data_IF_069090028418
#
_entry.id   IF_069090028418
#
_cell.length_a   1.000
_cell.length_b   1.000
_cell.length_c   1.000
_cell.angle_alpha   90.00
_cell.angle_beta   90.00
_cell.angle_gamma   90.00
#
_symmetry.space_group_name_H-M   'P 1'
#
loop_
_entity.id
_entity.type
_entity.pdbx_description
1 polymer ?
#
# COMPACT_ATOMS: atom_id res chain seq x y z
N UNK A 1 -8.59 5.08 20.13
CA UNK A 1 -8.22 4.05 20.38
C UNK A 1 -8.71 2.56 19.67
N UNK A 2 -8.34 1.89 18.65
CA UNK A 2 -9.17 1.08 17.97
C UNK A 2 -9.18 -0.28 18.92
N UNK A 3 -10.21 -0.25 19.92
CA UNK A 3 -10.54 -1.57 20.66
C UNK A 3 -10.18 -2.76 20.93
N UNK A 4 -9.63 -3.43 19.51
CA UNK A 4 -9.22 -4.74 19.18
C UNK A 4 -7.81 -5.68 18.56
N UNK A 5 -7.00 -4.45 19.24
CA UNK A 5 -5.19 -5.23 18.99
C UNK A 5 -5.26 -6.80 19.08
N UNK A 6 -5.90 -7.13 19.51
CA UNK A 6 -5.94 -9.01 19.44
C UNK A 6 -6.09 -9.58 18.40
N UNK A 7 -7.00 -9.04 17.56
CA UNK A 7 -7.17 -9.29 16.27
C UNK A 7 -6.28 -9.02 15.15
N UNK A 8 -5.30 -7.82 15.32
CA UNK A 8 -4.39 -7.76 14.48
C UNK A 8 -2.73 -8.48 14.99
N UNK A 9 -2.89 -8.77 16.24
CA UNK A 9 -1.72 -9.74 16.55
C UNK A 9 -2.11 -11.47 15.59
N UNK A 10 -3.30 -11.85 16.01
CA UNK A 10 -3.80 -12.84 15.66
C UNK A 10 -3.49 -13.04 13.63
N UNK A 11 -3.72 -12.01 13.03
CA UNK A 11 -3.72 -11.63 11.53
C UNK A 11 -2.23 -11.85 11.25
N UNK A 12 -1.44 -10.99 11.86
CA UNK A 12 -0.06 -10.83 11.53
C UNK A 12 0.67 -12.31 11.98
N UNK A 13 0.73 -13.25 13.51
CA UNK A 13 0.89 -14.37 13.33
C UNK A 13 0.07 -15.18 12.57
N UNK A 14 -0.99 -15.44 12.06
CA UNK A 14 -1.52 -16.08 10.83
C UNK A 14 -1.00 -16.05 9.75
N UNK A 15 -0.88 -15.19 9.14
CA UNK A 15 0.12 -14.74 7.83
C UNK A 15 1.97 -15.66 8.09
N UNK A 16 2.23 -15.07 9.08
CA UNK A 16 3.18 -15.83 9.25
C UNK A 16 3.49 -16.95 9.12
N UNK A 17 2.48 -17.74 10.17
CA UNK A 17 2.37 -19.60 10.23
C UNK A 17 1.93 -19.80 8.91
N UNK A 18 1.16 -19.56 8.24
CA UNK A 18 0.78 -19.73 6.87
C UNK A 18 1.57 -19.86 5.73
N UNK A 19 3.02 -19.13 5.53
CA UNK A 19 4.29 -18.94 4.83
C UNK A 19 5.01 -20.41 4.71
N UNK A 20 4.77 -20.58 5.92
CA UNK A 20 6.13 -21.89 5.58
C UNK A 20 5.68 -23.06 5.73
N UNK A 21 4.44 -23.20 4.80
CA UNK A 21 3.75 -23.94 3.65
C UNK A 21 3.92 -23.97 2.26
N UNK A 22 4.24 -22.89 1.92
CA UNK A 22 3.27 -22.27 0.59
C UNK A 22 4.58 -21.63 -0.27
N UNK A 23 5.55 -21.40 -0.01
CA UNK A 23 6.90 -21.34 -0.59
C UNK A 23 7.23 -19.70 -0.03
N UNK A 24 8.28 -19.41 -0.80
CA UNK A 24 9.15 -17.90 -0.34
C UNK A 24 8.37 -17.01 0.06
N UNK A 25 7.10 -16.60 -0.99
CA UNK A 25 6.65 -15.30 -0.74
C UNK A 25 5.32 -15.32 -0.68
N UNK A 26 4.12 -14.41 -0.01
CA UNK A 26 3.36 -14.35 0.65
C UNK A 26 2.50 -14.15 -0.51
N UNK A 27 1.68 -15.07 0.00
CA UNK A 27 0.48 -15.51 -1.66
C UNK A 27 0.94 -15.12 -3.08
N UNK A 28 2.29 -15.54 -3.17
CA UNK A 28 3.26 -15.76 -4.32
C UNK A 28 3.44 -13.97 -4.53
N UNK A 29 3.29 -12.89 -3.97
CA UNK A 29 3.32 -11.45 -3.87
C UNK A 29 4.62 -11.12 -2.86
N UNK A 30 5.90 -10.66 -3.67
CA UNK A 30 6.77 -9.87 -2.73
C UNK A 30 7.12 -9.23 -1.78
N UNK A 31 5.69 -8.11 -2.14
CA UNK A 31 5.36 -6.80 -1.69
C UNK A 31 4.72 -6.92 -0.82
N UNK A 32 4.15 -8.40 -0.61
CA UNK A 32 3.19 -9.31 0.90
C UNK A 32 3.75 -9.00 2.46
N UNK A 33 5.12 -9.76 1.84
CA UNK A 33 6.36 -9.91 2.54
C UNK A 33 6.89 -8.57 3.61
N UNK A 34 7.12 -7.74 2.61
CA UNK A 34 7.45 -6.10 2.60
C UNK A 34 6.50 -5.59 3.47
N UNK A 35 4.97 -5.05 2.98
CA UNK A 35 3.72 -5.37 4.16
C UNK A 35 3.60 -5.83 5.61
N UNK A 36 3.85 -6.89 5.51
CA UNK A 36 4.21 -7.75 7.00
C UNK A 36 5.34 -6.99 7.58
N UNK A 37 6.38 -7.20 7.20
CA UNK A 37 7.27 -6.24 8.06
C UNK A 37 6.86 -4.77 8.19
N UNK A 38 6.17 -3.83 7.47
CA UNK A 38 6.11 -2.33 7.91
C UNK A 38 4.76 -2.51 8.81
N UNK A 39 3.94 -3.66 8.49
CA UNK A 39 2.70 -3.85 9.76
C UNK A 39 3.16 -4.00 11.00
N UNK A 40 4.22 -5.31 11.23
CA UNK A 40 4.62 -5.78 12.31
C UNK A 40 5.36 -4.51 13.45
N UNK A 41 6.08 -3.61 12.28
CA UNK A 41 7.13 -2.41 13.40
C UNK A 41 5.93 -1.64 13.10
N UNK A 42 5.19 -0.98 12.49
CA UNK A 42 4.28 0.12 12.99
C UNK A 42 3.25 -0.03 14.32
N UNK A 43 2.86 -1.88 14.18
CA UNK A 43 2.14 -1.97 15.00
C UNK A 43 2.49 -2.17 16.70
N UNK A 44 4.19 -2.34 16.66
CA UNK A 44 5.09 -2.14 17.81
C UNK A 44 5.31 -0.82 18.28
N UNK A 45 5.35 0.24 17.57
CA UNK A 45 5.56 1.33 17.38
C UNK A 45 4.13 2.19 18.24
N UNK A 46 3.03 1.77 17.73
CA UNK A 46 1.80 1.94 18.56
C UNK A 46 1.78 1.34 19.90
N UNK A 47 1.83 0.17 19.57
CA UNK A 47 1.12 -0.60 21.10
C UNK A 47 2.30 -0.40 22.23
N UNK A 48 3.70 -0.69 21.48
CA UNK A 48 4.59 -1.39 22.91
C UNK A 48 4.43 -2.83 22.70
N UNK A 49 3.66 -3.84 22.47
CA UNK A 49 3.58 -5.09 22.62
C UNK A 49 5.04 -5.55 22.61
N UNK A 50 5.93 -5.80 23.52
CA UNK A 50 6.98 -6.64 23.49
C UNK A 50 6.21 -7.97 23.33
N UNK A 51 5.86 -8.59 23.96
CA UNK A 51 5.48 -10.09 23.76
C UNK A 51 5.12 -11.01 22.47
N UNK A 52 4.59 -10.02 21.65
CA UNK A 52 4.01 -10.36 20.60
C UNK A 52 5.33 -9.89 19.86
N UNK A 53 6.01 -8.96 19.51
CA UNK A 53 6.89 -8.48 19.07
C UNK A 53 8.60 -9.47 18.99
N UNK A 54 8.46 -10.29 20.17
CA UNK A 54 9.39 -11.55 20.39
C UNK A 54 8.69 -12.69 19.98
N UNK A 55 8.18 -12.75 19.60
CA UNK A 55 7.39 -14.25 19.07
C UNK A 55 8.03 -13.85 17.27
N UNK A 56 7.68 -12.51 16.60
CA UNK A 56 8.05 -12.39 15.51
C UNK A 56 9.36 -12.10 15.14
N UNK A 57 10.65 -11.89 16.00
CA UNK A 57 11.29 -11.06 15.64
C UNK A 57 12.16 -12.24 14.65
N UNK A 58 12.25 -13.60 15.14
CA UNK A 58 12.93 -14.68 14.24
C UNK A 58 12.71 -14.69 12.64
N UNK A 59 10.97 -14.16 12.36
CA UNK A 59 10.24 -14.25 11.12
C UNK A 59 11.06 -13.08 10.43
N UNK A 60 10.84 -11.94 11.24
CA UNK A 60 11.18 -10.59 10.67
C UNK A 60 12.72 -10.79 10.59
N UNK A 61 13.88 -11.19 11.33
CA UNK A 61 15.04 -11.27 10.30
C UNK A 61 14.99 -12.43 9.14
N UNK A 62 14.38 -13.53 8.76
CA UNK A 62 14.54 -14.59 7.88
C UNK A 62 13.52 -13.52 6.85
N UNK A 63 13.10 -12.43 6.73
CA UNK A 63 12.37 -11.79 5.54
C UNK A 63 14.20 -10.29 5.41
N UNK A 64 14.38 -9.67 6.08
CA UNK A 64 15.36 -9.36 5.97
C UNK A 64 16.27 -9.88 4.90
N UNK A 65 16.82 -11.30 5.12
CA UNK A 65 17.27 -11.89 4.49
C UNK A 65 16.99 -12.57 3.11
N UNK A 66 16.00 -12.82 3.16
CA UNK A 66 14.97 -13.21 2.15
C UNK A 66 15.49 -11.63 0.88
N UNK A 67 15.06 -10.81 1.39
CA UNK A 67 14.64 -9.40 1.20
C UNK A 67 16.45 -9.06 0.41
N UNK A 68 17.58 -9.36 1.21
CA UNK A 68 19.08 -9.24 0.99
C UNK A 68 19.33 -10.24 -0.71
N UNK A 69 18.68 -11.13 -0.48
CA UNK A 69 18.91 -12.65 -1.62
C UNK A 69 18.30 -11.89 -2.90
N UNK A 70 17.22 -11.10 -2.72
CA UNK A 70 16.52 -10.95 -3.57
C UNK A 70 16.67 -10.27 -4.20
N UNK A 71 17.52 -8.81 -3.63
CA UNK A 71 18.34 -7.64 -4.15
C UNK A 71 19.87 -7.58 -4.91
N UNK A 72 20.08 -7.51 -6.07
CA UNK A 72 21.56 -7.94 -6.50
C UNK A 72 22.37 -6.89 -6.22
N UNK A 73 23.54 -6.51 -6.16
CA UNK A 73 24.09 -6.27 -5.58
C UNK A 73 24.48 -4.58 -6.45
N UNK A 74 24.04 -4.95 -7.72
CA UNK A 74 23.80 -3.55 -8.55
C UNK A 74 22.21 -2.71 -8.44
N UNK A 75 21.63 -3.55 -7.29
CA UNK A 75 20.25 -3.14 -7.16
C UNK A 75 19.83 -3.43 -7.79
N UNK A 76 19.53 -4.59 -8.66
CA UNK A 76 18.39 -5.60 -9.56
C UNK A 76 17.49 -6.16 -8.30
N UNK A 77 15.99 -5.70 -9.26
CA UNK A 77 15.22 -6.99 -8.32
C UNK A 77 14.67 -7.95 -8.76
N UNK A 78 15.13 -9.21 -7.65
CA UNK A 78 14.94 -10.40 -8.65
C UNK A 78 13.35 -11.13 -7.76
N UNK A 79 12.59 -10.28 -7.62
CA UNK A 79 11.11 -10.55 -7.07
C UNK A 79 10.44 -11.38 -8.34
N UNK A 80 9.86 -12.38 -8.05
CA UNK A 80 8.95 -13.45 -8.71
C UNK A 80 7.66 -13.40 -9.40
N UNK A 81 7.13 -12.32 -8.39
CA UNK A 81 5.85 -11.71 -8.78
C UNK A 81 5.73 -10.34 -7.88
N UNK A 82 5.81 -9.33 -8.50
CA UNK A 82 5.70 -7.82 -8.49
C UNK A 82 4.55 -6.93 -8.31
N UNK A 83 3.57 -6.75 -7.31
CA UNK A 83 2.37 -5.93 -7.38
C UNK A 83 2.28 -4.95 -6.06
N UNK A 84 1.91 -4.04 -6.56
CA UNK A 84 1.90 -2.57 -5.96
C UNK A 84 0.39 -2.34 -5.40
N UNK A 85 -0.63 -2.04 -6.33
CA UNK A 85 -1.79 -2.05 -6.74
C UNK A 85 -2.86 -2.64 -7.64
N UNK A 86 -3.76 -2.57 -8.19
CA UNK A 86 -4.75 -2.89 -9.41
C UNK A 86 -4.17 -2.12 -10.56
N UNK A 87 -3.89 -0.69 -9.96
CA UNK A 87 -3.93 0.31 -11.23
C UNK A 87 -2.57 -0.17 -11.78
N UNK A 88 -1.80 -0.57 -11.12
CA UNK A 88 -0.52 -0.72 -11.73
C UNK A 88 -0.54 -2.42 -12.10
N UNK A 89 -0.84 -3.06 -12.22
CA UNK A 89 -0.31 -4.54 -12.29
C UNK A 89 -0.23 -4.67 -14.48
N UNK A 90 -0.26 -3.85 -14.95
CA UNK A 90 0.12 -3.94 -15.91
C UNK A 90 1.16 -3.40 -16.49
N UNK A 91 1.46 -2.23 -15.70
CA UNK A 91 2.38 -0.92 -15.39
C UNK A 91 3.85 -1.27 -15.17
N UNK A 92 4.45 -0.47 -15.55
CA UNK A 92 6.07 -1.17 -15.34
C UNK A 92 6.04 -0.50 -14.02
N UNK A 93 5.97 1.01 -13.77
CA UNK A 93 6.08 1.55 -12.37
C UNK A 93 5.70 0.41 -11.18
N UNK A 94 5.17 -0.65 -11.28
CA UNK A 94 5.21 -1.93 -10.60
C UNK A 94 6.43 -2.52 -10.23
N UNK A 95 7.47 -1.78 -10.94
CA UNK A 95 9.10 -2.31 -10.69
C UNK A 95 9.62 -1.56 -9.38
N UNK A 96 9.28 -0.44 -10.09
CA UNK A 96 10.11 1.03 -8.83
C UNK A 96 8.85 1.17 -7.91
N UNK A 97 8.04 1.01 -7.88
CA UNK A 97 7.04 0.70 -6.54
C UNK A 97 7.53 -0.19 -5.87
N UNK A 98 7.61 -1.61 -6.10
CA UNK A 98 8.02 -2.90 -5.44
C UNK A 98 9.08 -2.25 -4.70
N UNK A 99 10.14 -1.73 -5.29
CA UNK A 99 11.56 -1.43 -4.56
C UNK A 99 11.20 -0.32 -3.61
N UNK A 100 10.10 0.72 -3.90
CA UNK A 100 10.01 1.82 -2.49
C UNK A 100 9.11 1.28 -1.57
N UNK A 101 8.46 -0.16 -1.77
CA UNK A 101 7.59 -0.61 -0.70
C UNK A 101 8.59 -1.27 0.15
N UNK A 102 10.26 -1.85 -0.58
CA UNK A 102 10.86 -2.75 0.11
C UNK A 102 11.96 -1.52 1.20
N UNK A 103 12.31 -0.24 0.48
CA UNK A 103 13.17 0.98 0.62
C UNK A 103 11.99 0.90 2.17
N UNK A 104 10.64 1.34 2.36
CA UNK A 104 10.07 1.62 3.62
C UNK A 104 10.13 0.30 4.52
N UNK A 105 10.01 -1.22 3.69
CA UNK A 105 9.92 -1.91 5.17
C UNK A 105 11.45 -1.86 5.45
N UNK A 106 12.66 -2.10 5.17
CA UNK A 106 13.67 -1.90 5.28
C UNK A 106 14.33 -1.00 6.40
N UNK A 107 13.69 0.88 6.19
CA UNK A 107 13.50 1.90 7.30
C UNK A 107 12.89 1.60 8.14
N UNK A 108 11.32 0.82 8.10
CA UNK A 108 11.05 0.53 9.59
C UNK A 108 11.56 -0.46 10.21
N UNK A 109 12.07 -1.49 9.70
CA UNK A 109 13.01 -2.54 10.50
C UNK A 109 13.90 -1.85 11.35
N UNK A 110 14.95 -1.01 10.45
CA UNK A 110 16.01 -0.29 10.88
C UNK A 110 15.82 0.78 12.31
N UNK A 111 14.53 0.98 12.43
CA UNK A 111 14.28 1.99 12.81
C UNK A 111 13.83 1.08 14.15
N UNK A 112 13.07 -0.37 13.85
CA UNK A 112 12.89 -1.23 14.93
C UNK A 112 14.09 -1.73 15.72
N UNK A 113 14.87 -2.13 14.88
CA UNK A 113 16.35 -2.67 15.46
C UNK A 113 17.10 -1.64 16.08
N UNK A 114 17.40 -0.44 15.78
CA UNK A 114 17.90 0.15 16.27
C UNK A 114 16.93 1.04 17.90
N UNK A 115 16.12 1.34 17.75
CA UNK A 115 15.33 1.33 19.21
C UNK A 115 15.34 0.14 20.50
N UNK A 116 15.62 -1.22 19.73
CA UNK A 116 15.92 -2.31 20.46
C UNK A 116 17.44 -2.47 20.57
N UNK A 117 18.18 -1.51 19.92
CA UNK A 117 19.35 -2.09 20.44
C UNK A 117 20.53 -2.91 19.78
N UNK A 118 19.86 -3.34 18.44
CA UNK A 118 19.84 -4.62 17.41
C UNK A 118 21.03 -3.85 16.33
N UNK A 119 21.40 -5.32 16.08
CA UNK A 119 22.60 -4.30 14.92
C UNK A 119 21.91 -4.34 13.54
N UNK A 120 22.32 -3.54 12.89
CA UNK A 120 21.55 -3.03 11.90
C UNK A 120 22.27 -3.03 10.32
N UNK A 121 23.56 -3.85 10.39
CA UNK A 121 24.28 -3.72 9.42
C UNK A 121 23.67 -5.13 8.14
N UNK A 122 22.75 -5.51 8.21
CA UNK A 122 22.41 -6.46 7.48
C UNK A 122 21.16 -5.52 6.06
N UNK A 123 20.68 -4.62 7.75
CA UNK A 123 19.57 -3.63 7.15
C UNK A 123 19.85 -2.55 5.88
N UNK A 124 21.01 -2.04 6.48
CA UNK A 124 21.82 -0.94 6.24
C UNK A 124 22.56 -1.62 4.11
N UNK A 125 23.29 -2.72 4.68
CA UNK A 125 23.38 -3.52 3.04
C UNK A 125 22.22 -3.45 2.12
N UNK A 126 20.55 -3.80 2.76
CA UNK A 126 20.17 -3.90 1.60
C UNK A 126 19.52 -2.58 1.40
N UNK A 127 19.50 -1.74 2.61
CA UNK A 127 18.90 -0.13 1.97
C UNK A 127 20.15 0.08 0.70
N UNK A 128 21.37 -0.12 1.29
CA UNK A 128 22.43 0.70 -0.05
C UNK A 128 22.53 -0.31 -1.57
N UNK A 129 22.05 -1.74 -1.31
CA UNK A 129 21.68 -1.90 -2.53
C UNK A 129 19.97 -1.14 -3.26
N UNK A 130 19.34 -1.13 -2.52
CA UNK A 130 17.67 -0.74 -3.25
C UNK A 130 18.16 0.66 -3.57
N UNK A 131 19.06 1.53 -3.35
CA UNK A 131 19.29 3.18 -3.49
C UNK A 131 20.26 3.10 -4.90
N UNK A 132 20.48 1.79 -5.29
CA UNK A 132 21.68 2.49 -6.38
C UNK A 132 20.80 2.36 -7.91
N UNK A 133 19.91 1.94 -8.05
CA UNK A 133 18.96 2.12 -9.12
C UNK A 133 18.44 3.36 -9.53
N UNK A 134 18.10 4.43 -10.66
CA UNK A 134 17.25 5.28 -10.59
C UNK A 134 16.05 5.44 -10.07
N UNK A 135 15.62 6.25 -9.65
CA UNK A 135 14.33 6.05 -9.06
C UNK A 135 13.18 7.03 -9.70
N UNK A 136 13.26 7.01 -10.97
CA UNK A 136 12.16 8.04 -11.71
C UNK A 136 10.77 6.98 -12.17
N UNK A 137 9.55 7.90 -11.65
CA UNK A 137 8.21 7.58 -11.63
C UNK A 137 8.29 7.84 -13.44
N UNK A 138 7.49 7.23 -14.19
CA UNK A 138 6.32 7.54 -15.21
C UNK A 138 5.13 7.66 -15.33
N UNK A 139 4.21 7.50 -14.26
CA UNK A 139 3.06 8.01 -14.62
C UNK A 139 2.47 7.38 -13.26
N UNK A 140 2.46 6.54 -12.86
CA UNK A 140 1.22 5.59 -11.47
C UNK A 140 1.55 6.95 -10.14
N UNK A 141 0.24 7.50 -9.94
CA UNK A 141 0.12 7.99 -9.04
C UNK A 141 0.84 7.10 -7.44
N UNK A 142 0.37 5.83 -8.01
CA UNK A 142 0.34 5.15 -6.33
C UNK A 142 2.00 5.03 -6.36
N UNK A 143 2.61 5.29 -7.04
CA UNK A 143 4.05 4.65 -7.00
C UNK A 143 4.89 6.33 -6.52
N UNK A 144 4.48 7.68 -7.02
CA UNK A 144 4.49 8.91 -6.51
C UNK A 144 4.39 8.44 -5.28
N UNK A 145 3.24 8.36 -4.78
CA UNK A 145 2.62 8.50 -3.40
C UNK A 145 4.26 7.82 -2.49
N UNK A 146 4.12 6.41 -2.95
CA UNK A 146 5.31 5.59 -2.30
C UNK A 146 6.65 5.90 -2.20
N UNK A 147 7.01 6.93 -3.68
CA UNK A 147 8.23 7.54 -3.36
C UNK A 147 8.42 8.43 -2.52
N UNK A 148 7.74 9.12 -1.91
CA UNK A 148 7.90 10.11 -1.04
C UNK A 148 7.66 9.40 0.49
N UNK A 149 6.96 8.78 0.27
CA UNK A 149 7.32 7.42 2.09
C UNK A 149 8.67 6.92 2.15
N UNK A 150 8.91 6.23 1.06
CA UNK A 150 10.47 5.96 0.75
C UNK A 150 11.65 6.86 1.05
N UNK A 151 11.65 7.88 0.01
CA UNK A 151 12.73 8.57 0.19
C UNK A 151 12.39 10.62 1.14
N UNK A 152 11.19 10.44 1.57
CA UNK A 152 10.86 11.88 2.09
C UNK A 152 10.62 13.05 1.06
N UNK A 153 11.09 12.71 -0.07
CA UNK A 153 10.20 13.54 -0.94
C UNK A 153 10.48 13.27 -2.61
N UNK A 154 9.67 14.72 -3.18
CA UNK A 154 9.07 14.07 -4.66
C UNK A 154 10.09 15.33 -5.53
N UNK A 155 10.21 15.43 -6.94
CA UNK A 155 10.29 16.72 -7.28
C UNK A 155 9.08 17.18 -7.76
N UNK A 156 9.12 18.29 -8.65
CA UNK A 156 8.52 18.98 -8.79
C UNK A 156 7.58 18.45 -9.95
N UNK A 157 8.22 17.61 -11.09
CA UNK A 157 7.24 16.67 -12.25
C UNK A 157 6.76 15.68 -11.07
N UNK A 158 7.13 14.69 -10.43
CA UNK A 158 6.64 14.05 -9.77
C UNK A 158 5.16 14.47 -8.85
N UNK A 159 5.04 15.68 -8.41
CA UNK A 159 3.91 16.56 -7.75
C UNK A 159 2.82 17.10 -9.06
N UNK A 160 3.57 17.50 -10.10
CA UNK A 160 2.76 17.90 -10.91
C UNK A 160 1.62 16.35 -11.49
N UNK A 161 2.34 15.57 -11.75
CA UNK A 161 1.64 14.11 -11.98
C UNK A 161 0.82 13.65 -11.23
N UNK A 162 0.96 13.46 -10.13
CA UNK A 162 0.57 13.18 -8.53
C UNK A 162 -1.00 14.20 -8.82
N UNK A 163 -0.69 15.47 -8.74
CA UNK A 163 -2.01 16.32 -8.60
C UNK A 163 -2.85 16.24 -10.21
N UNK A 164 -2.41 15.75 -11.24
CA UNK A 164 -3.02 15.77 -12.70
C UNK A 164 -4.30 15.07 -12.60
N UNK A 165 -5.57 15.67 -13.24
CA UNK A 165 -6.36 14.91 -13.14
C UNK A 165 -7.51 14.57 -11.67
N UNK A 166 -6.73 15.24 -10.64
CA UNK A 166 -7.50 16.01 -8.91
C UNK A 166 -7.96 13.71 -8.71
N UNK A 167 -8.98 13.60 -8.45
CA UNK A 167 -9.16 12.35 -7.86
C UNK A 167 -9.36 11.20 -9.36
N UNK A 168 -9.31 11.55 -10.50
CA UNK A 168 -9.03 10.12 -11.08
C UNK A 168 -7.55 9.43 -10.96
N UNK A 169 -7.73 8.45 -11.47
CA UNK A 169 -6.30 7.35 -11.44
C UNK A 169 -6.00 7.49 -9.45
N UNK A 170 -7.03 7.72 -8.73
CA UNK A 170 -6.56 7.12 -7.66
C UNK A 170 -6.81 5.83 -7.36
N UNK A 171 -6.61 5.00 -6.26
CA UNK A 171 -6.86 3.67 -5.63
C UNK A 171 -7.20 4.11 -4.34
N UNK A 172 -7.79 2.62 -4.08
CA UNK A 172 -8.36 2.52 -2.14
C UNK A 172 -7.52 2.59 -1.53
N UNK A 173 -6.41 0.99 -1.98
CA UNK A 173 -5.47 0.78 -1.31
C UNK A 173 -4.41 2.01 -0.98
N UNK A 174 -3.76 3.09 -2.21
CA UNK A 174 -2.64 3.60 -2.44
C UNK A 174 -3.11 4.77 -1.72
N UNK A 175 -4.39 5.12 -1.61
CA UNK A 175 -4.77 6.75 -1.36
C UNK A 175 -4.33 7.33 0.07
N UNK A 176 -3.92 6.58 1.15
CA UNK A 176 -3.03 7.37 2.31
C UNK A 176 -1.75 7.86 1.65
N UNK A 177 -1.13 7.40 0.78
CA UNK A 177 -0.07 7.93 0.25
C UNK A 177 -0.33 9.04 -0.12
N UNK A 178 -0.94 8.28 -0.87
CA UNK A 178 -1.34 9.73 -2.53
C UNK A 178 -1.49 10.63 -1.67
N UNK A 179 -2.69 10.72 -0.80
CA UNK A 179 -3.09 12.01 -0.41
C UNK A 179 -2.06 12.64 0.58
N UNK A 180 -1.47 11.82 1.10
CA UNK A 180 -0.05 12.11 2.71
C UNK A 180 1.03 13.10 1.65
N UNK A 181 1.08 12.68 0.63
CA UNK A 181 1.94 13.16 -0.77
C UNK A 181 1.87 14.42 -1.44
N UNK A 182 0.49 14.61 -1.32
CA UNK A 182 -0.25 16.09 -1.89
C UNK A 182 -0.64 16.82 -0.53
N UNK A 183 -0.48 16.42 0.41
CA UNK A 183 -0.68 17.40 1.77
C UNK A 183 0.01 17.69 2.33
N UNK A 184 1.49 17.19 1.51
CA UNK A 184 2.71 17.86 2.37
C UNK A 184 3.52 18.93 1.83
N UNK A 185 2.42 19.60 0.71
CA UNK A 185 2.56 20.58 0.12
C UNK A 185 1.45 21.03 -0.14
N UNK A 186 0.28 20.97 -0.45
CA UNK A 186 -0.86 21.05 -0.01
C UNK A 186 -2.10 20.13 0.60
N UNK A 187 -2.68 20.73 1.61
CA UNK A 187 -3.25 20.35 2.91
C UNK A 187 -4.62 20.14 2.03
N UNK A 188 -4.90 21.43 1.61
CA UNK A 188 -6.67 21.95 1.11
C UNK A 188 -6.81 21.16 0.15
N UNK A 189 -5.96 20.85 -1.04
CA UNK A 189 -6.06 20.61 -2.03
C UNK A 189 -6.44 19.04 -1.94
N UNK A 190 -5.30 18.25 -1.02
CA UNK A 190 -5.44 16.69 -0.62
C UNK A 190 -7.13 16.65 -0.09
N UNK A 191 -7.22 17.16 0.78
CA UNK A 191 -8.48 17.04 1.51
C UNK A 191 -10.01 17.19 0.38
N UNK A 192 -9.83 18.17 -0.89
CA UNK A 192 -10.90 18.53 -2.11
C UNK A 192 -10.55 16.97 -2.13
N UNK A 193 -9.51 16.56 -2.56
CA UNK A 193 -9.13 15.11 -3.56
C UNK A 193 -9.93 13.78 -3.16
N UNK A 194 -9.33 13.84 -1.51
CA UNK A 194 -9.96 12.76 -0.69
C UNK A 194 -11.71 12.81 -0.96
N UNK A 195 -12.00 14.22 -0.90
CA UNK A 195 -13.52 14.70 -0.38
C UNK A 195 -14.24 13.88 -2.26
N UNK A 196 -13.59 14.31 -2.90
CA UNK A 196 -14.03 13.98 -4.53
C UNK A 196 -14.06 13.03 -4.60
N UNK A 197 -13.22 12.01 -4.41
CA UNK A 197 -12.81 10.55 -4.22
C UNK A 197 -13.98 9.64 -3.13
N UNK A 198 -13.83 9.46 -2.04
CA UNK A 198 -14.66 8.85 -1.66
C UNK A 198 -15.86 9.21 -1.45
N UNK A 199 -16.36 10.70 -1.79
CA UNK A 199 -17.53 11.61 -1.70
C UNK A 199 -18.54 10.67 -3.11
N UNK A 200 -17.60 10.47 -3.80
CA UNK A 200 -18.14 10.26 -5.55
C UNK A 200 -18.22 8.10 -5.16
N UNK A 201 -17.90 7.89 -4.13
CA UNK A 201 -17.92 6.17 -3.61
C UNK A 201 -19.24 5.98 -3.16
N UNK A 202 -19.54 7.00 -1.74
CA UNK A 202 -20.79 7.46 -0.99
C UNK A 202 -22.03 7.40 -1.81
N UNK A 203 -22.11 8.22 -2.89
CA UNK A 203 -22.98 8.74 -4.15
C UNK A 203 -23.33 7.77 -5.03
N UNK A 204 -22.37 6.95 -4.90
CA UNK A 204 -22.94 5.49 -5.38
C UNK A 204 -23.24 4.22 -4.50
N UNK A 205 -23.71 4.87 -3.38
CA UNK A 205 -24.09 3.94 -2.65
C UNK A 205 -23.37 2.91 -1.48
N UNK A 206 -21.96 3.42 -1.41
CA UNK A 206 -20.97 2.91 -0.41
C UNK A 206 -21.33 3.22 0.99
N UNK A 207 -21.21 1.70 1.78
CA UNK A 207 -21.51 1.87 3.22
C UNK A 207 -20.12 0.89 3.84
N UNK A 208 -19.39 0.52 2.83
CA UNK A 208 -17.95 0.20 3.33
C UNK A 208 -17.07 0.67 2.27
N UNK A 209 -15.60 0.34 2.88
CA UNK A 209 -14.51 0.33 1.72
C UNK A 209 -14.86 -0.69 0.80
N UNK A 210 -14.32 -0.25 -0.26
CA UNK A 210 -13.95 -1.26 -1.66
C UNK A 210 -12.86 -1.61 -1.84
N UNK A 211 -12.80 -2.54 -2.53
CA UNK A 211 -11.69 -3.15 -2.95
C UNK A 211 -11.01 -2.17 -3.95
N UNK A 212 -11.61 -2.25 -4.96
CA UNK A 212 -10.88 -1.11 -5.79
C UNK A 212 -12.01 0.06 -6.51
N UNK A 213 -11.43 1.27 -6.78
CA UNK A 213 -12.68 2.34 -7.46
C UNK A 213 -11.62 3.26 -8.16
N UNK A 214 -12.23 3.33 -9.43
CA UNK A 214 -11.84 4.65 -10.13
C UNK A 214 -12.94 5.89 -10.13
N UNK A 215 -13.00 7.14 -9.62
CA UNK A 215 -13.55 8.01 -10.02
C UNK A 215 -14.62 7.88 -11.16
N UNK A 216 -13.71 7.55 -12.32
CA UNK A 216 -14.43 7.81 -14.07
C UNK A 216 -15.82 6.35 -14.12
N UNK A 217 -15.24 5.17 -13.05
CA UNK A 217 -16.45 4.29 -12.97
C UNK A 217 -18.20 4.98 -12.76
N UNK A 218 -17.72 5.83 -12.28
CA UNK A 218 -19.35 6.72 -11.89
C UNK A 218 -20.34 7.29 -13.15
N UNK A 219 -19.29 7.06 -13.92
CA UNK A 219 -19.79 7.46 -15.56
C UNK A 219 -20.75 6.37 -16.15
N UNK A 220 -22.02 6.62 -16.21
CA UNK A 220 -22.95 6.00 -16.56
C UNK A 220 -23.37 4.87 -15.94
N UNK A 221 -22.36 4.93 -14.77
CA UNK A 221 -23.03 3.82 -14.10
C UNK A 221 -24.44 4.11 -12.73
N UNK A 222 -24.84 3.19 -12.54
CA UNK A 222 -26.23 2.74 -11.21
C UNK A 222 -25.48 2.77 -10.43
N UNK A 223 -25.99 3.40 -8.96
CA UNK A 223 -26.12 2.76 -7.44
C UNK A 223 -25.82 0.85 -7.22
N UNK A 224 -25.12 0.61 -6.40
CA UNK A 224 -24.81 -0.31 -5.88
C UNK A 224 -26.31 -1.33 -4.79
N UNK A 225 -26.64 -0.08 -4.48
CA UNK A 225 -28.28 -0.43 -3.82
C UNK A 225 -29.19 -0.67 -4.74
N UNK A 226 -29.12 -0.82 -5.82
CA UNK A 226 -30.20 -1.27 -6.54
C UNK A 226 -29.66 -1.99 -7.76
N UNK A 227 -30.43 -2.55 -8.42
CA UNK A 227 -30.38 -2.38 -9.94
C UNK A 227 -30.01 -2.00 -10.86
N UNK A 228 -28.73 -2.01 -11.60
CA UNK A 228 -28.88 -1.36 -13.03
C UNK A 228 -30.16 -1.37 -14.10
N UNK A 229 -30.34 -0.03 -14.16
CA UNK A 229 -31.17 0.20 -15.38
C UNK A 229 -31.09 0.09 -16.56
N UNK A 230 -31.92 -0.44 -17.20
CA UNK A 230 -31.61 -0.54 -19.03
C UNK A 230 -30.51 0.65 -19.45
N UNK A 231 -29.42 0.55 -19.95
CA UNK A 231 -28.22 1.55 -20.67
C UNK A 231 -27.15 1.51 -19.45
N UNK A 232 -27.74 1.22 -17.96
CA UNK A 232 -26.60 1.95 -17.01
C UNK A 232 -25.40 0.59 -17.07
N UNK A 233 -24.27 0.92 -16.39
CA UNK A 233 -23.28 0.19 -15.74
C UNK A 233 -23.77 -0.36 -15.02
N UNK A 234 -23.31 -1.33 -14.33
CA UNK A 234 -23.21 -1.88 -12.96
C UNK A 234 -21.90 -1.67 -12.32
N UNK A 235 -21.99 -0.59 -11.57
CA UNK A 235 -20.13 -0.10 -10.77
C UNK A 235 -18.93 -1.28 -10.25
N UNK A 236 -20.56 -2.31 -9.72
CA UNK A 236 -19.68 -3.37 -8.82
C UNK A 236 -19.00 -4.56 -10.42
N UNK A 237 -20.14 -4.58 -10.73
CA UNK A 237 -19.70 -6.08 -11.96
C UNK A 237 -18.95 -5.72 -13.08
N UNK A 238 -19.19 -4.47 -13.42
CA UNK A 238 -18.96 -4.34 -14.97
C UNK A 238 -17.45 -3.78 -15.23
N UNK A 239 -16.46 -3.41 -13.93
CA UNK A 239 -14.98 -2.60 -13.59
C UNK A 239 -14.67 -3.55 -12.35
N UNK A 240 -13.39 -2.93 -12.22
CA UNK A 240 -12.18 -3.66 -11.39
C UNK A 240 -11.40 -5.06 -11.96
N UNK A 241 -11.25 -4.72 -13.24
CA UNK A 241 -10.51 -5.86 -13.91
C UNK A 241 -9.83 -7.06 -13.62
N UNK A 242 -9.41 -6.84 -12.46
CA UNK A 242 -7.92 -7.13 -11.85
C UNK A 242 -8.41 -8.24 -10.45
N UNK A 243 -9.16 -7.46 -10.03
CA UNK A 243 -9.64 -8.23 -8.48
C UNK A 243 -10.07 -9.91 -8.55
N UNK A 244 -10.77 -9.82 -9.08
CA UNK A 244 -11.10 -11.23 -9.60
C UNK A 244 -11.63 -11.30 -10.87
N UNK A 245 -11.32 -12.53 -11.84
CA UNK A 245 -11.73 -12.64 -12.94
C UNK A 245 -13.12 -13.14 -13.27
N UNK A 246 -14.31 -12.94 -13.17
CA UNK A 246 -15.61 -13.48 -13.62
C UNK A 246 -16.16 -13.05 -12.57
N UNK A 247 -15.81 -12.47 -11.40
CA UNK A 247 -16.30 -12.28 -9.98
C UNK A 247 -16.09 -10.75 -9.87
N UNK A 248 -17.13 -9.65 -8.77
CA UNK A 248 -17.17 -8.68 -8.62
C UNK A 248 -16.17 -8.58 -7.80
N UNK A 249 -15.21 -7.41 -7.71
CA UNK A 249 -14.33 -6.61 -6.83
C UNK A 249 -15.08 -6.84 -5.18
N UNK A 250 -14.12 -6.77 -4.20
CA UNK A 250 -15.10 -6.56 -2.65
C UNK A 250 -15.72 -5.29 -2.48
N UNK A 251 -16.67 -5.19 -1.93
CA UNK A 251 -17.22 -3.82 -1.32
C UNK A 251 -17.21 -3.81 -0.21
N UNK A 252 -16.16 -4.79 1.01
CA UNK A 252 -15.91 -4.48 2.34
C UNK A 252 -14.31 -5.13 2.09
N UNK A 253 -13.57 -4.22 2.04
CA UNK A 253 -12.36 -4.51 1.42
C UNK A 253 -11.11 -3.72 2.81
N UNK A 254 -10.92 -4.47 3.65
CA UNK A 254 -10.13 -3.25 4.74
C UNK A 254 -8.71 -2.83 4.62
N UNK A 255 -7.76 -3.25 3.36
CA UNK A 255 -6.72 -2.23 2.76
C UNK A 255 -6.97 -0.88 2.65
N UNK A 256 -8.27 -0.87 1.75
CA UNK A 256 -9.02 0.20 1.52
C UNK A 256 -9.32 1.58 2.80
N UNK A 257 -9.18 1.00 4.00
CA UNK A 257 -9.06 2.25 5.37
C UNK A 257 -8.43 3.35 5.37
N UNK A 258 -7.04 3.49 4.62
CA UNK A 258 -6.05 4.40 4.75
C UNK A 258 -6.57 5.64 5.09
N UNK A 259 -7.66 6.00 4.50
CA UNK A 259 -8.41 7.25 4.83
C UNK A 259 -9.08 8.11 6.22
N UNK A 260 -9.33 6.97 6.79
CA UNK A 260 -9.72 6.83 8.41
C UNK A 260 -8.24 7.51 9.28
N UNK A 261 -7.19 6.92 8.23
CA UNK A 261 -5.59 7.59 8.96
C UNK A 261 -5.49 9.08 8.75
N UNK A 262 -5.36 9.38 7.25
CA UNK A 262 -5.34 10.21 6.51
C UNK A 262 -6.49 11.66 6.86
N UNK A 263 -8.08 11.68 7.77
CA UNK A 263 -8.61 12.36 8.14
C UNK A 263 -8.12 12.37 9.65
N UNK A 264 -7.55 11.82 10.25
CA UNK A 264 -6.84 11.89 11.30
C UNK A 264 -6.06 12.77 11.66
N UNK A 265 -4.93 12.34 10.65
CA UNK A 265 -4.00 13.50 10.50
C UNK A 265 -3.84 14.62 9.86
N UNK A 266 -4.66 14.61 9.03
CA UNK A 266 -5.13 16.27 8.69
C UNK A 266 -6.43 17.43 8.18
N UNK A 267 -7.53 16.35 8.90
CA UNK A 267 -8.62 16.78 8.95
C UNK A 267 -9.08 17.64 10.35
N UNK A 268 -8.05 17.31 11.01
CA UNK A 268 -8.60 17.99 12.52
C UNK A 268 -7.89 19.72 12.67
#
# INVERSE_FOLDING_TARGET
MYGRVGAVEKSLDFERRRHKYKGKWMCSLSTYNMWWVICVCEYYFMTGAKDFLGKQMGYLAEQIDLFNESVGENGELKYECLYVDWPTMDHEDKIIGSRFINIIAAKKAKELYTRLGLDTAEIDRLLAKLMMSDMKVKEKKQVIGLKYYALGSITDDDYALLIKDGASGLSTFMSYFILGTIASRDKELAIKIMKDYYGAMLDKGATTFWEDFDIEWTIGSGRIDRLPKPGEKDIHGDFGKYCYKGFRHSLCHAWSSGVIKFIEEYCK
#
